data_IF_547152449619
#
_entry.id   IF_547152449619
#
_cell.length_a   1.000
_cell.length_b   1.000
_cell.length_c   1.000
_cell.angle_alpha   90.00
_cell.angle_beta   90.00
_cell.angle_gamma   90.00
#
_symmetry.space_group_name_H-M   'P 1'
#
loop_
_entity.id
_entity.type
_entity.pdbx_description
1 polymer ?
#
# COMPACT_ATOMS: atom_id res chain seq x y z
N UNK A 1 15.84 -4.78 -11.33
CA UNK A 1 14.19 -3.31 -12.17
C UNK A 1 14.29 -2.32 -11.47
N UNK A 2 14.49 -1.75 -10.65
CA UNK A 2 13.93 -0.26 -10.26
C UNK A 2 15.36 0.42 -9.90
N UNK A 3 16.27 -0.48 -9.36
CA UNK A 3 17.65 0.26 -9.27
C UNK A 3 18.43 0.41 -10.74
N UNK A 4 17.83 -0.70 -11.76
CA UNK A 4 18.32 -0.30 -13.25
C UNK A 4 17.66 0.23 -14.40
N UNK A 5 16.43 0.47 -13.82
CA UNK A 5 15.58 1.11 -14.58
C UNK A 5 14.76 2.55 -14.21
N UNK A 6 15.00 2.93 -13.07
CA UNK A 6 13.90 4.31 -12.67
C UNK A 6 15.13 4.99 -11.92
N UNK A 7 15.06 6.45 -12.66
CA UNK A 7 15.87 7.30 -12.67
C UNK A 7 15.73 7.90 -11.19
N UNK A 8 16.78 8.22 -10.17
CA UNK A 8 16.59 9.03 -9.12
C UNK A 8 16.14 10.34 -9.16
N UNK A 9 15.12 10.60 -7.95
CA UNK A 9 14.44 11.63 -8.32
C UNK A 9 14.70 12.37 -7.02
N UNK A 10 15.06 13.84 -7.38
CA UNK A 10 15.16 14.77 -6.30
C UNK A 10 13.97 14.95 -5.13
N UNK A 11 14.41 15.12 -4.04
CA UNK A 11 13.42 14.84 -2.55
C UNK A 11 12.88 13.21 -2.71
N UNK A 12 13.48 12.46 -2.74
CA UNK A 12 12.61 10.68 -3.61
C UNK A 12 12.50 10.74 -1.97
N UNK A 13 12.64 10.68 -0.73
CA UNK A 13 12.25 10.77 0.48
C UNK A 13 10.82 11.60 0.83
N UNK A 14 10.32 12.86 0.04
CA UNK A 14 9.30 13.07 -0.04
C UNK A 14 7.81 12.29 -0.62
N UNK A 15 8.51 11.47 -1.53
CA UNK A 15 7.75 10.54 -2.51
C UNK A 15 6.84 9.03 -1.83
N UNK A 16 5.70 9.74 -1.15
CA UNK A 16 5.27 8.13 -1.04
C UNK A 16 5.14 7.15 -1.81
N UNK A 17 5.25 5.52 -0.69
CA UNK A 17 5.11 4.22 -2.15
C UNK A 17 3.15 4.24 -1.02
N UNK A 18 2.62 3.92 -2.20
CA UNK A 18 1.08 3.33 -2.17
C UNK A 18 1.26 1.71 -2.49
N UNK A 19 0.55 0.97 -1.45
CA UNK A 19 0.17 -0.08 -1.40
C UNK A 19 -1.27 -0.24 -1.28
N UNK A 20 -1.70 -1.03 -2.55
CA UNK A 20 -3.60 -1.37 -2.54
C UNK A 20 -3.50 -2.79 -2.80
N UNK A 21 -4.29 -3.49 -1.67
CA UNK A 21 -4.65 -4.79 -1.90
C UNK A 21 -5.79 -5.58 -1.18
N UNK A 22 -6.13 -6.61 -1.60
CA UNK A 22 -7.42 -7.03 -1.25
C UNK A 22 -7.41 -8.16 -0.10
N UNK A 23 -5.81 -8.67 0.57
CA UNK A 23 -5.49 -9.62 1.61
C UNK A 23 -4.52 -9.09 2.42
N UNK A 24 -4.36 -9.75 3.39
CA UNK A 24 -3.15 -9.60 4.63
C UNK A 24 -2.55 -10.70 5.06
N UNK A 25 -1.46 -10.94 4.66
CA UNK A 25 -0.93 -11.61 5.74
C UNK A 25 -0.04 -12.01 7.41
N UNK A 26 0.32 -12.33 8.06
CA UNK A 26 1.43 -11.98 8.82
C UNK A 26 2.94 -11.16 8.55
N UNK A 27 2.50 -10.22 9.21
CA UNK A 27 3.84 -9.06 9.12
C UNK A 27 4.93 -9.16 10.30
N UNK A 28 4.44 -9.74 11.60
CA UNK A 28 5.43 -10.00 12.32
C UNK A 28 4.90 -8.95 13.10
N UNK A 29 5.80 -8.89 14.80
CA UNK A 29 5.06 -8.03 15.79
C UNK A 29 5.07 -6.70 16.15
N UNK A 30 6.15 -6.21 14.95
CA UNK A 30 6.24 -4.88 14.45
C UNK A 30 6.58 -4.35 12.97
N UNK A 31 6.72 -3.28 12.86
CA UNK A 31 7.33 -2.85 11.57
C UNK A 31 8.42 -3.26 11.09
N UNK A 32 9.28 -3.40 11.79
CA UNK A 32 11.10 -4.05 11.38
C UNK A 32 11.18 -4.89 11.10
N UNK A 33 9.81 -5.52 11.61
CA UNK A 33 10.49 -7.17 11.61
C UNK A 33 10.46 -7.89 9.31
N UNK A 34 9.58 -6.90 8.82
CA UNK A 34 9.37 -7.18 7.23
C UNK A 34 8.73 -6.13 6.61
N UNK A 35 7.79 -5.63 6.90
CA UNK A 35 7.41 -4.04 6.20
C UNK A 35 7.98 -2.95 5.49
N UNK A 36 9.08 -2.83 6.93
CA UNK A 36 9.51 -1.60 6.99
C UNK A 36 11.25 -1.62 6.35
N UNK A 37 11.41 -2.61 6.86
CA UNK A 37 13.04 -2.88 7.01
C UNK A 37 13.74 -4.05 5.43
N UNK A 38 12.25 -4.17 5.16
CA UNK A 38 12.52 -5.26 3.34
C UNK A 38 11.89 -4.67 2.08
N UNK A 39 10.29 -4.96 2.10
CA UNK A 39 9.67 -4.22 1.84
C UNK A 39 9.59 -2.97 1.08
N UNK A 40 9.28 -2.60 2.18
CA UNK A 40 9.34 -0.76 1.41
C UNK A 40 10.33 -0.91 0.92
N UNK A 41 11.95 -1.02 2.14
CA UNK A 41 13.01 -0.72 1.16
C UNK A 41 13.45 -0.76 -0.15
N UNK A 42 12.67 -2.17 -0.31
CA UNK A 42 12.56 -2.57 -1.92
C UNK A 42 11.96 -1.45 -2.81
N UNK A 43 10.86 -1.39 -2.41
CA UNK A 43 9.85 -0.37 -3.18
C UNK A 43 10.05 1.32 -3.15
N UNK A 44 11.05 1.58 -2.31
CA UNK A 44 11.90 2.90 -2.08
C UNK A 44 12.93 3.04 -3.58
N UNK A 45 13.22 2.12 -3.43
CA UNK A 45 14.51 2.29 -4.17
C UNK A 45 14.39 2.88 -5.85
N UNK A 46 14.98 3.94 -6.14
CA UNK A 46 15.06 4.80 -7.15
C UNK A 46 16.81 4.72 -8.21
N UNK A 47 17.03 4.38 -8.82
CA UNK A 47 18.39 3.95 -9.25
C UNK A 47 19.64 3.36 -8.73
N UNK A 48 20.93 3.50 -8.64
CA UNK A 48 21.94 3.01 -8.76
C UNK A 48 22.18 3.60 -7.32
N UNK A 49 21.80 5.02 -6.60
CA UNK A 49 22.80 5.16 -6.07
C UNK A 49 22.16 5.04 -4.50
N UNK A 50 23.34 4.47 -3.75
CA UNK A 50 23.36 3.64 -2.38
C UNK A 50 22.83 4.35 -1.34
N UNK A 51 21.10 5.12 -1.33
CA UNK A 51 21.10 6.30 0.16
C UNK A 51 19.65 4.82 0.74
N UNK A 52 20.06 4.97 1.87
CA UNK A 52 18.92 3.99 2.65
C UNK A 52 17.45 5.37 2.98
N UNK A 53 16.92 5.47 2.42
CA UNK A 53 15.97 6.15 2.52
C UNK A 53 14.55 5.65 2.86
N UNK A 54 14.24 4.41 2.97
CA UNK A 54 12.94 4.05 3.44
C UNK A 54 12.56 4.03 4.93
N UNK A 55 13.42 4.32 6.32
CA UNK A 55 12.81 5.03 6.82
C UNK A 55 12.17 6.48 7.01
N UNK A 56 12.59 7.39 6.40
CA UNK A 56 11.65 8.37 5.86
C UNK A 56 10.32 8.55 4.91
N UNK A 57 10.46 7.56 4.04
CA UNK A 57 9.35 8.06 2.74
C UNK A 57 8.21 7.42 3.89
N UNK A 58 7.11 8.64 3.47
CA UNK A 58 5.89 7.91 3.88
C UNK A 58 5.35 6.72 3.31
N UNK A 59 4.67 6.13 3.67
CA UNK A 59 4.30 4.62 3.14
C UNK A 59 2.22 4.57 3.73
N UNK A 60 1.35 4.35 2.49
CA UNK A 60 0.25 4.51 2.82
C UNK A 60 -0.83 3.40 2.47
N UNK A 61 -0.96 2.06 2.82
CA UNK A 61 -1.37 1.08 2.18
C UNK A 61 -3.03 0.75 2.56
N UNK A 62 -3.78 0.61 1.49
CA UNK A 62 -5.39 0.83 0.66
C UNK A 62 -5.79 -0.57 1.03
N UNK A 63 -6.31 -0.33 1.96
CA UNK A 63 -7.52 -1.65 2.24
C UNK A 63 -8.66 -1.29 2.98
N UNK A 64 -9.65 -1.95 2.13
CA UNK A 64 -11.01 -1.51 2.34
C UNK A 64 -11.81 -1.36 4.00
N UNK A 65 -12.16 -0.09 4.11
CA UNK A 65 -12.45 -0.60 5.93
C UNK A 65 -13.96 -1.29 5.63
N UNK A 66 -14.31 -1.80 6.87
CA UNK A 66 -15.63 -2.38 7.54
C UNK A 66 -16.69 -1.48 7.01
N UNK A 67 -16.92 -0.89 6.80
CA UNK A 67 -17.63 0.47 6.23
C UNK A 67 -17.32 0.84 4.63
N UNK A 68 -16.69 0.66 4.07
CA UNK A 68 -16.52 0.11 2.51
C UNK A 68 -17.46 -0.83 2.76
N UNK A 69 -17.19 -1.67 2.81
CA UNK A 69 -17.82 -2.77 2.41
C UNK A 69 -19.31 -3.37 3.09
N UNK A 70 -19.81 -2.86 3.81
CA UNK A 70 -20.77 -2.53 4.93
C UNK A 70 -21.70 -1.80 3.08
N UNK A 71 -21.19 -0.79 2.82
CA UNK A 71 -21.92 0.03 1.52
C UNK A 71 -21.22 -0.34 0.36
N UNK A 72 -20.69 -1.36 0.14
CA UNK A 72 -20.32 -1.50 -1.26
C UNK A 72 -21.70 -2.17 -2.14
N UNK A 73 -21.65 -2.57 -3.60
CA UNK A 73 -22.79 -3.03 -4.44
C UNK A 73 -22.98 -4.15 -3.73
N UNK A 74 -21.90 -5.05 -3.05
CA UNK A 74 -22.31 -6.71 -3.11
C UNK A 74 -22.39 -6.61 -1.28
N UNK A 75 -22.47 -5.28 -0.53
CA UNK A 75 -22.87 -5.79 1.14
C UNK A 75 -21.55 -6.25 1.41
N UNK A 76 -22.19 -6.52 2.82
CA UNK A 76 -20.77 -7.50 3.37
C UNK A 76 -20.39 -9.01 2.62
N UNK A 77 -20.88 -9.62 1.91
CA UNK A 77 -20.69 -10.68 0.95
C UNK A 77 -19.14 -10.20 0.41
N UNK A 78 -18.98 -8.94 -0.02
CA UNK A 78 -17.75 -8.56 -0.82
C UNK A 78 -16.27 -8.96 0.31
N UNK A 79 -16.62 -9.23 1.26
CA UNK A 79 -15.91 -9.29 2.80
C UNK A 79 -15.66 -10.72 2.42
N UNK A 80 -15.85 -11.76 1.74
CA UNK A 80 -15.59 -13.39 1.08
C UNK A 80 -14.36 -13.13 0.34
N UNK A 81 -14.31 -11.96 -0.23
CA UNK A 81 -13.15 -12.05 -1.04
C UNK A 81 -11.97 -10.82 -0.49
N UNK A 82 -12.30 -10.42 0.76
CA UNK A 82 -11.20 -9.96 1.49
C UNK A 82 -10.37 -10.40 2.24
N UNK A 83 -10.00 -11.62 2.29
CA UNK A 83 -9.29 -12.39 3.59
C UNK A 83 -8.49 -11.59 4.11
N UNK A 84 -8.90 -11.10 5.50
CA UNK A 84 -7.71 -10.93 6.52
C UNK A 84 -8.54 -11.33 8.02
N UNK A 85 -7.67 -12.43 8.30
CA UNK A 85 -8.79 -13.21 9.72
C UNK A 85 -8.16 -12.44 10.92
N UNK A 86 -9.20 -12.57 11.92
CA UNK A 86 -8.60 -12.24 12.92
C UNK A 86 -7.66 -12.36 13.55
N UNK A 87 -7.18 -13.65 13.63
CA UNK A 87 -6.36 -14.56 14.58
C UNK A 87 -5.01 -13.57 13.79
N UNK A 88 -5.25 -13.33 12.82
CA UNK A 88 -3.56 -12.82 11.72
C UNK A 88 -3.79 -11.10 12.22
N UNK A 89 -4.87 -10.27 12.41
CA UNK A 89 -5.15 -9.38 12.38
C UNK A 89 -5.02 -8.74 13.83
N UNK A 90 -5.27 -9.27 14.88
CA UNK A 90 -4.62 -9.19 16.58
C UNK A 90 -3.42 -9.57 16.52
N UNK A 91 -2.62 -10.13 16.01
CA UNK A 91 -0.62 -10.17 15.91
C UNK A 91 -0.31 -8.79 15.58
N UNK A 92 -1.42 -7.89 14.83
CA UNK A 92 -0.07 -7.00 14.34
C UNK A 92 -1.40 -5.37 14.09
N UNK A 93 -1.95 -5.17 15.20
CA UNK A 93 -3.04 -3.81 15.02
C UNK A 93 -1.45 -2.43 15.27
N UNK A 94 -0.60 -2.32 15.16
CA UNK A 94 0.41 -1.69 14.82
C UNK A 94 0.23 -1.52 12.91
N UNK A 95 -0.17 -2.45 12.06
CA UNK A 95 -0.37 -2.58 10.56
C UNK A 95 -1.73 -1.29 10.50
N UNK A 96 -2.51 -1.06 11.46
CA UNK A 96 -3.90 -0.48 10.94
C UNK A 96 -3.56 1.08 10.85
N UNK A 97 -2.36 1.75 11.42
CA UNK A 97 -2.14 2.62 11.51
C UNK A 97 -1.41 3.19 10.03
N UNK A 98 -0.82 2.29 9.16
CA UNK A 98 -0.74 2.56 7.90
C UNK A 98 -2.37 2.59 6.86
N UNK A 99 -3.63 2.15 7.15
CA UNK A 99 -4.52 1.60 6.26
C UNK A 99 -5.35 3.27 6.16
N UNK A 100 -5.52 3.08 4.86
CA UNK A 100 -6.42 4.34 4.39
C UNK A 100 -7.63 3.40 3.73
N UNK A 101 -8.58 4.50 3.33
CA UNK A 101 -10.08 3.62 2.75
C UNK A 101 -10.22 3.60 1.35
N UNK A 102 -10.33 2.53 0.95
CA UNK A 102 -11.01 2.10 -0.09
C UNK A 102 -11.81 3.65 -1.14
N UNK A 103 -11.54 4.18 -1.50
CA UNK A 103 -12.21 5.06 -2.86
C UNK A 103 -11.46 5.36 -3.68
N UNK A 104 -12.64 5.66 -4.66
CA UNK A 104 -12.58 5.03 -6.53
C UNK A 104 -13.01 6.33 -6.99
N UNK A 105 -13.35 7.46 -6.53
CA UNK A 105 -14.72 8.33 -7.41
C UNK A 105 -14.40 8.79 -8.90
N UNK A 106 -12.94 8.88 -9.18
CA UNK A 106 -12.45 9.24 -10.01
C UNK A 106 -12.93 8.16 -11.11
N UNK A 107 -13.13 6.83 -11.16
CA UNK A 107 -13.75 5.86 -12.06
C UNK A 107 -15.09 5.25 -11.70
N UNK A 108 -15.86 5.85 -10.40
CA UNK A 108 -16.86 5.65 -9.95
C UNK A 108 -17.16 4.29 -9.92
N UNK A 109 -15.80 4.28 -8.92
CA UNK A 109 -15.63 2.40 -7.94
C UNK A 109 -15.60 2.06 -6.89
N UNK A 110 -16.07 3.72 -5.97
CA UNK A 110 -16.40 3.85 -4.64
C UNK A 110 -16.66 2.58 -3.94
N UNK A 111 -17.97 2.18 -4.59
CA UNK A 111 -18.69 1.16 -3.75
C UNK A 111 -18.42 -0.41 -4.33
N UNK A 112 -17.44 -0.65 -5.56
CA UNK A 112 -17.29 -1.89 -6.43
C UNK A 112 -15.41 -1.86 -5.59
N UNK A 113 -15.98 -2.93 -4.57
CA UNK A 113 -14.38 -3.43 -3.99
C UNK A 113 -13.46 -3.49 -4.78
N UNK A 114 -12.08 -3.66 -4.33
CA UNK A 114 -11.11 -3.88 -4.40
C UNK A 114 -10.72 -5.22 -5.21
N UNK A 115 -10.79 -6.14 -6.00
CA UNK A 115 -9.73 -7.80 -5.84
C UNK A 115 -8.59 -7.55 -7.00
N UNK A 116 -8.28 -5.71 -6.96
CA UNK A 116 -7.18 -5.76 -7.97
C UNK A 116 -6.07 -5.52 -6.81
N UNK A 117 -4.94 -5.67 -7.36
CA UNK A 117 -3.84 -5.13 -6.44
C UNK A 117 -2.88 -4.24 -6.86
N UNK A 118 -2.57 -3.30 -6.65
CA UNK A 118 -1.69 -2.32 -7.25
C UNK A 118 -0.30 -1.45 -6.12
N UNK A 119 0.66 -1.37 -6.87
CA UNK A 119 1.86 -0.42 -6.09
C UNK A 119 2.45 0.56 -6.98
N UNK A 120 2.58 1.90 -6.37
CA UNK A 120 2.95 2.89 -7.06
C UNK A 120 4.06 3.40 -6.00
N UNK A 121 4.53 4.34 -7.04
CA UNK A 121 5.77 5.95 -6.26
C UNK A 121 4.87 6.97 -6.71
N UNK A 122 4.12 7.76 -5.83
CA UNK A 122 3.90 9.04 -6.20
C UNK A 122 4.32 10.44 -5.84
N UNK A 123 4.47 11.26 -6.85
CA UNK A 123 5.20 12.69 -6.04
C UNK A 123 4.21 13.00 -4.74
N UNK A 124 5.00 14.12 -3.61
CA UNK A 124 4.27 14.35 -2.54
C UNK A 124 2.81 15.01 -2.73
N UNK A 125 2.46 15.87 -3.63
CA UNK A 125 1.43 16.22 -4.36
C UNK A 125 0.21 15.38 -4.81
N UNK A 126 0.70 14.48 -5.54
CA UNK A 126 -0.10 12.94 -6.37
C UNK A 126 -0.74 13.09 -7.41
N UNK A 127 0.67 14.11 -8.11
CA UNK A 127 -0.05 14.69 -9.18
C UNK A 127 1.17 13.68 -10.57
N UNK A 128 2.05 13.12 -9.90
CA UNK A 128 2.89 12.28 -10.91
C UNK A 128 3.50 10.94 -10.21
N UNK A 129 3.44 10.02 -10.74
CA UNK A 129 4.18 8.88 -10.26
C UNK A 129 5.54 8.08 -11.27
N UNK A 130 6.15 7.97 -10.28
CA UNK A 130 7.93 7.33 -10.61
C UNK A 130 7.06 6.02 -11.52
N UNK A 131 6.56 5.15 -10.89
CA UNK A 131 6.35 3.67 -11.31
C UNK A 131 4.93 3.21 -10.89
N UNK A 132 3.96 2.50 -11.67
CA UNK A 132 3.13 1.98 -11.31
C UNK A 132 3.22 0.27 -11.53
N UNK A 133 2.68 -0.70 -10.68
CA UNK A 133 2.71 -2.18 -10.98
C UNK A 133 0.71 -2.55 -10.65
N UNK A 134 0.45 -3.41 -11.29
CA UNK A 134 -0.55 -3.92 -11.12
C UNK A 134 -0.37 -5.52 -11.14
N UNK A 135 -0.66 -6.76 -10.10
CA UNK A 135 -0.29 -7.63 -9.74
C UNK A 135 -1.41 -8.85 -9.28
#
# INVERSE_FOLDING_TARGET
LLKEHASPIPKAESWPVIGQFSSIGSMGADESKWLCSEFKESLVTLGRESRTLGSAVPLHLIYPSVENVRTSLEGYPAGGSLPYSIQTAEKQNWLHSYFHKWSADTSGRSNAMPHIKTYMRASPDFSQIAWFLVT
#
